data_IF_776560316406
#
_entry.id   IF_776560316406
#
_cell.length_a   1.000
_cell.length_b   1.000
_cell.length_c   1.000
_cell.angle_alpha   90.00
_cell.angle_beta   90.00
_cell.angle_gamma   90.00
#
_symmetry.space_group_name_H-M   'P 1'
#
loop_
_entity.id
_entity.type
_entity.pdbx_description
1 polymer ?
#
# COMPACT_ATOMS: atom_id res chain seq x y z
N UNK A 1 -33.73 32.09 2.67
CA UNK A 1 -33.22 30.49 2.22
C UNK A 1 -31.91 30.38 1.59
N UNK A 2 -31.16 29.70 2.66
CA UNK A 2 -30.03 29.45 2.05
C UNK A 2 -29.63 27.69 2.31
N UNK A 3 -29.58 27.63 0.49
CA UNK A 3 -29.35 26.27 -0.05
C UNK A 3 -27.79 25.51 0.70
N UNK A 4 -28.27 24.59 1.58
CA UNK A 4 -27.21 24.11 2.01
C UNK A 4 -26.97 22.83 1.25
N UNK A 5 -26.05 23.16 0.35
CA UNK A 5 -24.98 22.10 -0.65
C UNK A 5 -24.68 21.23 0.10
N UNK A 6 -25.17 19.95 0.20
CA UNK A 6 -24.38 18.53 0.58
C UNK A 6 -23.81 18.08 -0.51
N UNK A 7 -21.98 18.61 0.08
CA UNK A 7 -21.15 17.91 -0.39
C UNK A 7 -20.93 16.72 0.25
N UNK A 8 -21.30 15.66 -0.39
CA UNK A 8 -21.09 14.35 -0.08
C UNK A 8 -19.55 14.43 -0.74
N UNK A 9 -18.59 14.80 0.55
CA UNK A 9 -17.06 14.24 0.25
C UNK A 9 -17.07 12.85 -0.72
N UNK A 10 -16.79 12.57 -1.76
CA UNK A 10 -16.21 11.47 -2.26
C UNK A 10 -15.32 10.91 -1.39
N UNK A 11 -15.66 9.28 -1.75
CA UNK A 11 -14.32 8.86 -0.83
C UNK A 11 -13.30 8.55 -1.55
N UNK A 12 -12.24 8.74 -0.82
CA UNK A 12 -10.76 8.40 -1.81
C UNK A 12 -10.81 7.35 -1.71
N UNK A 13 -10.26 6.85 -3.11
CA UNK A 13 -10.07 5.77 -3.87
C UNK A 13 -8.53 5.71 -3.87
N UNK A 14 -8.38 3.86 -3.40
CA UNK A 14 -7.10 3.85 -3.29
C UNK A 14 -6.73 2.29 -3.73
N UNK A 15 -5.73 2.77 -4.64
CA UNK A 15 -5.21 0.86 -5.55
C UNK A 15 -4.18 0.48 -4.09
N UNK A 16 -4.24 -0.80 -4.09
CA UNK A 16 -3.70 -1.38 -2.85
C UNK A 16 -2.51 -2.04 -3.95
N UNK A 17 -1.67 -2.32 -4.19
CA UNK A 17 -0.54 -3.23 -4.66
C UNK A 17 0.11 -4.24 -4.21
N UNK A 18 0.02 -5.48 -4.15
CA UNK A 18 0.96 -6.44 -3.44
C UNK A 18 1.38 -7.18 -3.97
N UNK A 19 2.87 -7.08 -4.07
CA UNK A 19 4.38 -7.57 -4.67
C UNK A 19 4.69 -8.84 -3.38
N UNK A 20 4.74 -9.25 -2.67
CA UNK A 20 4.99 -10.41 -1.99
C UNK A 20 5.42 -9.74 -0.58
N UNK A 21 6.20 -10.47 -0.01
CA UNK A 21 6.34 -10.45 1.39
C UNK A 21 5.25 -10.98 2.78
N UNK A 22 6.02 -10.72 4.10
CA UNK A 22 5.35 -11.33 5.08
C UNK A 22 4.00 -11.00 5.50
N UNK A 23 4.11 -9.41 5.26
CA UNK A 23 2.54 -9.51 5.06
C UNK A 23 0.99 -9.93 4.59
N UNK A 24 1.23 -10.38 3.56
CA UNK A 24 0.59 -11.33 2.63
C UNK A 24 0.67 -12.98 2.58
N UNK A 25 1.07 -13.40 3.81
CA UNK A 25 1.35 -14.54 4.49
C UNK A 25 0.30 -14.85 4.99
N UNK A 26 -0.09 -16.59 5.48
CA UNK A 26 -0.55 -16.77 6.19
C UNK A 26 -0.36 -18.12 6.56
N UNK A 27 -0.65 -18.70 7.54
CA UNK A 27 0.05 -19.98 8.15
C UNK A 27 -0.69 -20.81 7.87
N UNK A 28 -0.59 -21.83 7.18
CA UNK A 28 -1.72 -23.43 7.28
C UNK A 28 -1.79 -24.17 8.09
N UNK A 29 -2.97 -23.53 8.69
CA UNK A 29 -3.91 -24.28 10.00
C UNK A 29 -2.81 -26.09 10.31
N UNK A 30 -3.12 -27.04 8.62
CA UNK A 30 -2.34 -27.86 9.01
C UNK A 30 -1.28 -28.53 9.05
N UNK A 31 -0.52 -27.65 8.47
CA UNK A 31 0.83 -27.78 7.90
C UNK A 31 1.75 -26.65 8.49
N UNK A 32 1.32 -25.62 9.39
CA UNK A 32 2.28 -24.74 9.82
C UNK A 32 2.82 -24.01 9.09
N UNK A 33 2.95 -24.45 7.51
CA UNK A 33 3.80 -23.91 6.33
C UNK A 33 3.10 -22.50 6.66
N UNK A 34 3.63 -21.46 6.04
CA UNK A 34 3.42 -19.81 5.79
C UNK A 34 3.39 -20.13 3.89
N UNK A 35 1.88 -19.62 3.68
CA UNK A 35 1.18 -19.37 2.30
C UNK A 35 1.57 -18.03 1.83
N UNK A 36 1.28 -18.01 0.74
CA UNK A 36 0.88 -16.33 -0.26
C UNK A 36 -1.03 -16.55 0.36
N UNK A 37 -1.16 -14.95 0.42
CA UNK A 37 -2.31 -14.88 1.29
C UNK A 37 -3.58 -14.15 -0.52
N UNK A 38 -4.31 -14.37 -0.72
CA UNK A 38 -4.97 -13.75 -1.70
C UNK A 38 -5.27 -12.49 -1.69
N UNK A 39 -5.57 -11.85 -1.59
CA UNK A 39 -5.47 -10.10 -1.30
C UNK A 39 -7.24 -9.94 -2.00
N UNK A 40 -7.35 -10.26 -3.37
CA UNK A 40 -8.60 -10.25 -3.30
C UNK A 40 -9.82 -10.46 -1.97
N UNK A 41 -9.49 -11.29 -1.14
CA UNK A 41 -9.87 -11.55 0.00
C UNK A 41 -10.01 -10.72 1.30
N UNK A 42 -9.38 -10.10 1.01
CA UNK A 42 -8.17 -8.53 2.16
C UNK A 42 -9.58 -8.20 2.83
N UNK A 43 -10.66 -7.48 2.22
CA UNK A 43 -11.93 -7.00 2.68
C UNK A 43 -12.70 -8.03 3.71
N UNK A 44 -12.20 -9.39 3.72
CA UNK A 44 -13.01 -10.29 4.54
C UNK A 44 -11.94 -10.59 5.57
N UNK A 45 -10.75 -10.60 5.90
CA UNK A 45 -10.11 -10.82 6.83
C UNK A 45 -9.49 -9.57 7.55
N UNK A 46 -10.16 -8.15 6.77
CA UNK A 46 -9.81 -6.83 7.61
C UNK A 46 -11.22 -6.21 7.65
N UNK A 47 -12.10 -6.53 8.24
CA UNK A 47 -13.36 -5.70 8.08
C UNK A 47 -12.90 -4.62 9.09
N UNK A 48 -12.10 -4.28 9.51
CA UNK A 48 -11.76 -2.69 9.59
C UNK A 48 -11.59 -1.75 8.83
N UNK A 49 -11.20 -2.31 7.56
CA UNK A 49 -10.85 -1.62 6.30
C UNK A 49 -12.06 -1.22 5.83
N UNK A 50 -13.30 -1.33 6.22
CA UNK A 50 -14.84 -1.42 5.62
C UNK A 50 -15.28 -0.46 6.46
N UNK A 51 -14.29 0.44 7.69
CA UNK A 51 -14.93 1.48 9.00
C UNK A 51 -14.22 2.85 8.73
N UNK A 52 -13.20 2.45 7.67
CA UNK A 52 -12.24 3.64 6.70
C UNK A 52 -12.85 4.42 6.14
N UNK A 53 -14.06 4.03 5.12
CA UNK A 53 -15.00 4.69 4.55
C UNK A 53 -14.30 5.17 3.29
N UNK A 54 -13.12 4.56 2.95
CA UNK A 54 -12.34 4.82 1.29
C UNK A 54 -12.77 3.51 0.94
N UNK A 55 -12.72 3.77 -0.69
CA UNK A 55 -12.48 2.94 -1.70
C UNK A 55 -11.35 2.46 -2.18
N UNK A 56 -11.33 1.10 -1.51
CA UNK A 56 -10.06 0.18 -1.95
C UNK A 56 -9.88 -1.00 -2.58
N UNK A 57 -9.57 -1.24 -3.74
CA UNK A 57 -9.31 -2.32 -5.06
C UNK A 57 -7.71 -2.64 -4.71
N UNK A 58 -7.30 -3.79 -5.58
CA UNK A 58 -6.18 -4.32 -4.87
C UNK A 58 -6.02 -4.92 -6.52
N UNK A 59 -4.48 -5.10 -6.82
CA UNK A 59 -3.76 -5.33 -7.81
C UNK A 59 -2.78 -6.58 -7.23
N UNK A 60 -2.56 -7.98 -7.77
CA UNK A 60 -1.44 -8.67 -7.24
C UNK A 60 -0.65 -9.39 -8.07
N UNK A 61 0.99 -9.60 -7.46
CA UNK A 61 1.84 -10.05 -8.38
C UNK A 61 1.20 -11.78 -8.31
N UNK A 62 1.54 -12.01 -9.17
CA UNK A 62 1.49 -13.33 -9.86
C UNK A 62 2.62 -14.05 -10.64
N UNK A 63 3.40 -14.96 -10.14
CA UNK A 63 3.61 -15.22 -8.31
C UNK A 63 3.88 -14.06 -8.02
N UNK A 64 3.31 -13.95 -6.14
CA UNK A 64 3.81 -13.08 -4.98
C UNK A 64 5.48 -13.06 -5.31
N UNK A 65 6.00 -12.43 -4.92
CA UNK A 65 7.96 -12.18 -4.93
C UNK A 65 8.16 -12.18 -3.38
N UNK A 66 9.30 -12.62 -3.37
CA UNK A 66 10.29 -12.64 -2.00
C UNK A 66 11.29 -11.01 -2.97
N UNK A 67 11.04 -10.26 -1.47
CA UNK A 67 11.62 -8.83 -1.75
C UNK A 67 12.94 -9.09 -1.92
N UNK A 68 14.39 -9.89 -1.75
CA UNK A 68 15.12 -10.62 -2.39
C UNK A 68 15.56 -10.67 -4.05
N UNK A 69 14.25 -10.73 -4.32
CA UNK A 69 14.15 -11.13 -6.13
C UNK A 69 13.92 -9.66 -6.63
N UNK A 70 13.74 -8.72 -5.56
CA UNK A 70 13.63 -7.61 -6.70
C UNK A 70 14.28 -7.00 -6.96
N UNK A 71 14.13 -6.20 -8.24
CA UNK A 71 14.95 -5.93 -9.36
C UNK A 71 14.30 -4.59 -10.40
N UNK A 72 15.38 -4.30 -11.26
CA UNK A 72 14.67 -3.23 -12.25
C UNK A 72 13.32 -3.92 -12.70
N UNK A 73 13.03 -5.02 -13.61
CA UNK A 73 11.92 -5.12 -13.96
C UNK A 73 10.79 -5.93 -13.38
N UNK A 74 11.05 -5.70 -11.69
CA UNK A 74 9.70 -5.78 -10.96
C UNK A 74 9.56 -4.55 -10.21
N UNK A 75 10.61 -3.09 -10.64
CA UNK A 75 10.04 -2.02 -10.31
C UNK A 75 9.62 -1.22 -11.58
N UNK A 76 9.93 -1.59 -12.44
CA UNK A 76 8.83 -1.16 -13.69
C UNK A 76 7.39 -1.94 -13.71
N UNK A 77 7.48 -3.00 -13.52
CA UNK A 77 6.26 -3.75 -13.43
C UNK A 77 5.37 -2.63 -12.29
N UNK A 78 5.92 -2.53 -11.27
CA UNK A 78 5.07 -1.56 -10.08
C UNK A 78 4.56 -0.14 -11.06
N UNK A 79 5.77 0.64 -11.43
CA UNK A 79 5.65 1.77 -12.07
C UNK A 79 4.43 1.55 -13.52
N UNK A 80 4.39 0.70 -14.03
CA UNK A 80 3.43 0.58 -15.55
C UNK A 80 2.06 0.51 -14.66
N UNK A 81 1.36 -0.42 -13.57
CA UNK A 81 0.27 -0.34 -12.30
C UNK A 81 0.02 0.63 -12.25
N UNK A 82 1.38 1.53 -11.77
CA UNK A 82 1.12 2.58 -11.01
C UNK A 82 0.16 3.89 -12.22
N UNK A 83 0.93 3.90 -13.51
CA UNK A 83 0.62 4.83 -14.52
C UNK A 83 -0.76 4.04 -15.59
N UNK A 84 -0.88 3.06 -15.57
CA UNK A 84 -1.71 2.37 -15.64
C UNK A 84 -3.20 3.12 -15.23
N UNK A 85 -3.24 2.98 -13.89
CA UNK A 85 -4.39 3.35 -12.66
C UNK A 85 -4.32 4.56 -12.67
N UNK A 86 -3.50 5.36 -12.38
CA UNK A 86 -3.11 6.74 -12.08
C UNK A 86 -4.27 7.80 -12.23
N UNK A 87 -4.90 7.93 -12.95
CA UNK A 87 -6.21 8.86 -13.15
C UNK A 87 -7.42 7.90 -12.32
N UNK A 88 -7.72 6.16 -12.17
CA UNK A 88 -8.58 6.17 -11.52
C UNK A 88 -8.45 6.14 -9.95
N UNK A 89 -7.69 5.83 -8.99
CA UNK A 89 -6.80 6.15 -7.95
C UNK A 89 -6.87 7.37 -7.70
N UNK A 90 -7.15 8.29 -6.07
CA UNK A 90 -6.23 9.70 -5.32
C UNK A 90 -5.40 8.52 -4.54
N UNK A 91 -4.74 7.86 -4.66
CA UNK A 91 -3.21 7.41 -3.90
C UNK A 91 -3.12 6.16 -4.04
N UNK A 92 -2.09 5.16 -3.90
CA UNK A 92 -1.48 4.04 -4.17
C UNK A 92 -0.53 3.56 -2.93
N UNK A 93 -0.66 2.59 -2.28
CA UNK A 93 -0.36 1.90 -1.08
C UNK A 93 0.28 0.45 -1.90
N UNK A 94 1.75 0.39 -1.58
CA UNK A 94 2.80 -0.89 -2.31
C UNK A 94 2.82 -1.78 -1.33
N UNK A 95 2.03 -3.11 -1.16
CA UNK A 95 2.86 -3.95 0.34
C UNK A 95 4.07 -4.59 -0.36
N UNK A 96 5.06 -4.72 0.64
CA UNK A 96 5.98 -5.36 -0.09
C UNK A 96 7.10 -5.66 1.15
N UNK A 97 8.02 -7.20 0.86
CA UNK A 97 8.72 -7.64 1.99
C UNK A 97 10.02 -6.36 2.09
N UNK A 98 10.23 -6.42 3.62
CA UNK A 98 11.00 -5.41 3.98
C UNK A 98 12.41 -5.26 3.73
N UNK A 99 13.05 -6.18 3.45
CA UNK A 99 14.01 -6.64 3.19
C UNK A 99 14.85 -5.66 1.83
N UNK A 100 14.08 -5.29 1.11
CA UNK A 100 14.57 -4.39 0.03
C UNK A 100 13.65 -3.07 -0.27
N UNK A 101 12.89 -2.94 0.46
CA UNK A 101 11.70 -2.26 0.55
C UNK A 101 12.05 -0.58 0.15
N UNK A 102 12.92 -0.08 0.92
CA UNK A 102 14.17 0.89 0.77
C UNK A 102 14.55 1.31 -0.59
N UNK A 103 15.27 0.13 -0.90
CA UNK A 103 15.46 0.13 -2.28
C UNK A 103 14.63 0.35 -3.26
N UNK A 104 13.06 -0.52 -3.73
CA UNK A 104 12.32 -0.41 -4.14
C UNK A 104 11.63 1.25 -4.26
N UNK A 105 11.78 1.96 -2.83
CA UNK A 105 10.99 3.12 -2.86
C UNK A 105 12.05 3.89 -3.30
N UNK A 106 13.26 4.15 -3.32
CA UNK A 106 14.12 4.68 -3.88
C UNK A 106 14.73 5.23 -5.48
N UNK A 107 14.64 3.86 -5.95
CA UNK A 107 14.12 3.36 -7.38
C UNK A 107 12.85 4.46 -8.04
N UNK A 108 11.76 3.92 -7.48
CA UNK A 108 10.10 4.56 -7.63
C UNK A 108 10.65 6.14 -7.61
N UNK A 109 10.99 6.70 -6.33
CA UNK A 109 10.66 8.09 -6.30
C UNK A 109 11.57 8.81 -7.17
N UNK A 110 12.48 7.76 -8.57
CA UNK A 110 13.32 8.63 -9.23
C UNK A 110 12.49 8.53 -10.50
N UNK A 111 11.67 7.21 -10.48
CA UNK A 111 11.15 6.16 -12.15
C UNK A 111 9.63 7.32 -12.16
N UNK A 112 9.01 7.58 -11.37
CA UNK A 112 7.88 8.33 -11.35
C UNK A 112 7.67 10.06 -11.11
N UNK A 113 7.95 10.32 -12.55
CA UNK A 113 8.42 11.83 -12.47
C UNK A 113 7.21 13.24 -12.68
N UNK A 114 7.36 13.99 -11.80
CA UNK A 114 5.79 14.73 -11.58
C UNK A 114 4.85 14.26 -10.85
N UNK A 115 5.12 13.71 -9.66
CA UNK A 115 4.48 12.56 -8.87
C UNK A 115 3.00 13.68 -8.20
N UNK A 116 1.88 13.54 -8.42
CA UNK A 116 0.82 14.73 -7.42
C UNK A 116 0.34 13.76 -6.37
N UNK A 117 0.46 12.73 -6.46
CA UNK A 117 -0.40 11.38 -5.52
C UNK A 117 0.32 10.73 -4.79
N UNK A 118 0.07 10.64 -3.73
CA UNK A 118 0.99 9.20 -2.72
C UNK A 118 1.08 7.89 -3.51
N UNK A 119 2.35 7.66 -3.40
CA UNK A 119 2.49 6.21 -3.60
C UNK A 119 3.69 5.55 -1.87
N UNK A 120 2.14 4.83 -1.14
CA UNK A 120 2.78 4.73 0.18
C UNK A 120 3.38 3.29 0.18
N UNK A 121 4.57 2.90 0.49
CA UNK A 121 5.25 1.92 0.46
C UNK A 121 5.08 1.06 2.49
N UNK A 122 4.65 -0.15 2.78
CA UNK A 122 4.59 -0.81 3.43
C UNK A 122 4.65 -2.40 3.62
N UNK A 123 4.74 -2.98 4.50
CA UNK A 123 5.20 -4.42 5.23
C UNK A 123 4.94 -4.42 5.99
N UNK A 124 5.31 -5.95 6.78
CA UNK A 124 5.28 -6.29 8.41
C UNK A 124 6.14 -6.93 8.48
N UNK A 125 6.51 -7.30 9.76
CA UNK A 125 7.48 -8.26 10.69
C UNK A 125 6.93 -9.81 10.53
N UNK A 126 5.35 -9.63 11.06
CA UNK A 126 4.78 -10.34 11.06
C UNK A 126 3.42 -10.81 9.79
N UNK A 127 3.11 -12.38 9.76
CA UNK A 127 2.27 -12.05 9.01
C UNK A 127 0.55 -11.40 9.42
N UNK A 128 -0.02 -10.61 8.48
CA UNK A 128 -1.25 -10.08 8.61
C UNK A 128 -2.13 -10.88 9.36
N UNK A 129 -2.28 -12.10 9.34
CA UNK A 129 -3.88 -13.10 9.94
C UNK A 129 -3.08 -13.38 11.39
N UNK A 130 -1.68 -13.27 11.95
CA UNK A 130 -1.31 -13.35 13.13
C UNK A 130 -1.84 -12.23 14.29
N UNK A 131 -2.09 -13.02 15.52
CA UNK A 131 -2.83 -12.28 16.51
C UNK A 131 -1.91 -10.67 17.45
N UNK A 132 -1.02 -11.00 16.92
CA UNK A 132 -0.29 -9.75 17.46
C UNK A 132 0.78 -8.83 16.17
N UNK A 133 -0.10 -8.97 15.20
CA UNK A 133 0.72 -8.84 13.66
C UNK A 133 0.84 -7.01 13.92
N UNK A 134 2.19 -6.41 13.00
CA UNK A 134 2.27 -5.09 13.02
C UNK A 134 1.46 -4.46 11.58
N UNK A 135 1.94 -5.66 10.86
CA UNK A 135 0.90 -5.49 9.43
C UNK A 135 -0.25 -4.93 9.43
N UNK A 136 -1.43 -4.79 9.98
CA UNK A 136 -2.77 -4.07 10.20
C UNK A 136 -2.31 -3.04 10.40
N UNK A 137 -1.61 -2.47 11.45
CA UNK A 137 -1.34 -1.28 12.09
C UNK A 137 -1.06 -0.61 10.99
N UNK A 138 -0.15 -1.36 10.51
CA UNK A 138 1.22 -0.60 9.11
C UNK A 138 0.32 -0.44 7.99
N UNK A 139 -0.66 -1.07 7.42
CA UNK A 139 -1.55 -1.48 6.43
C UNK A 139 -2.91 0.03 6.68
N UNK A 140 -2.89 0.18 7.66
CA UNK A 140 -4.35 0.93 8.01
C UNK A 140 -3.94 1.85 7.93
N UNK A 141 -2.57 2.65 8.72
CA UNK A 141 -2.01 4.22 8.71
C UNK A 141 -1.77 4.22 7.07
N UNK A 142 -0.79 3.04 5.93
CA UNK A 142 -0.75 3.37 5.00
C UNK A 142 -1.54 4.14 3.99
N UNK A 143 -3.19 3.53 4.38
CA UNK A 143 -4.24 4.15 3.80
C UNK A 143 -4.90 5.16 3.60
N UNK A 144 -4.55 5.17 5.37
CA UNK A 144 -5.58 6.55 5.85
C UNK A 144 -4.08 7.85 5.04
N UNK A 145 -3.05 7.36 5.20
CA UNK A 145 -1.42 8.47 4.57
C UNK A 145 -1.81 8.99 3.01
N UNK A 146 -2.03 7.27 2.39
CA UNK A 146 -2.31 7.61 0.68
C UNK A 146 -3.73 8.10 0.75
N UNK A 147 -4.91 8.35 1.73
CA UNK A 147 -6.06 8.93 1.26
C UNK A 147 -5.98 10.49 1.61
N UNK A 148 -5.46 11.23 2.51
CA UNK A 148 -4.84 12.34 2.85
C UNK A 148 -5.07 13.43 2.31
N UNK A 149 -6.19 14.40 2.39
CA UNK A 149 -5.93 15.82 1.52
C UNK A 149 -6.33 16.86 2.45
N UNK A 150 -5.80 18.07 2.23
CA UNK A 150 -5.93 18.90 2.54
C UNK A 150 -6.42 19.86 1.47
N UNK A 151 -7.53 20.42 1.55
CA UNK A 151 -8.09 21.71 0.26
C UNK A 151 -8.22 20.74 -1.08
N UNK A 152 -8.77 19.37 -0.91
CA UNK A 152 -8.80 18.92 -2.18
C UNK A 152 -7.55 18.05 -3.03
N UNK A 153 -6.53 18.62 -1.80
CA UNK A 153 -4.64 18.43 -2.36
C UNK A 153 -3.92 17.37 -1.53
N UNK A 154 -3.27 16.24 -2.49
CA UNK A 154 -3.06 15.25 -1.53
C UNK A 154 -1.51 15.60 -0.34
N UNK A 155 -2.00 15.58 1.11
CA UNK A 155 -0.53 15.51 1.78
C UNK A 155 0.55 15.59 1.68
N UNK A 156 0.83 14.08 1.16
CA UNK A 156 1.90 13.43 0.77
C UNK A 156 2.24 12.66 -0.95
N UNK A 157 2.23 13.63 -1.88
CA UNK A 157 2.44 13.89 -3.21
C UNK A 157 3.62 13.12 -3.28
N UNK A 158 4.08 12.30 -2.47
CA UNK A 158 5.80 11.65 -2.60
C UNK A 158 5.32 10.22 -3.03
N UNK A 159 6.36 10.05 -3.24
CA UNK A 159 6.83 7.76 -2.96
C UNK A 159 7.99 8.13 -0.93
N UNK A 160 7.01 7.43 -0.49
CA UNK A 160 7.58 7.58 0.41
C UNK A 160 7.10 5.41 1.50
N UNK A 161 7.67 5.45 2.47
CA UNK A 161 7.62 4.15 3.21
C UNK A 161 7.20 4.56 4.57
N UNK A 162 5.67 4.48 5.28
CA UNK A 162 4.89 4.04 6.27
C UNK A 162 5.67 2.26 6.57
N UNK A 163 6.47 2.61 7.98
CA UNK A 163 6.49 1.62 8.84
C UNK A 163 6.64 1.90 10.20
N UNK A 164 5.91 1.37 11.10
CA UNK A 164 5.87 0.97 12.57
C UNK A 164 5.50 2.37 13.05
N UNK A 165 5.71 3.47 13.21
CA UNK A 165 5.48 4.89 13.69
C UNK A 165 5.81 5.93 12.55
N UNK A 166 6.51 5.95 11.95
CA UNK A 166 7.74 6.38 10.70
C UNK A 166 6.87 6.97 9.45
N UNK A 167 6.87 7.87 9.08
CA UNK A 167 6.81 8.22 7.68
C UNK A 167 7.96 8.58 6.83
N UNK A 168 8.56 8.21 6.13
CA UNK A 168 10.04 7.68 5.65
C UNK A 168 10.17 8.40 4.41
N UNK A 169 11.02 9.54 3.87
CA UNK A 169 11.02 9.44 2.24
C UNK A 169 11.53 8.20 1.55
N UNK A 170 10.70 7.85 0.32
CA UNK A 170 11.47 6.69 -0.28
C UNK A 170 13.38 7.03 -0.86
N UNK A 171 13.57 8.09 -1.45
CA UNK A 171 14.67 7.72 -1.46
C UNK A 171 16.17 8.67 -0.57
N UNK A 172 15.39 8.57 0.50
CA UNK A 172 16.10 8.67 2.16
C UNK A 172 15.95 7.89 2.88
N UNK A 173 15.50 6.60 2.79
CA UNK A 173 15.51 6.12 4.02
C UNK A 173 16.54 4.63 3.63
N UNK A 174 16.48 3.89 4.50
CA UNK A 174 17.76 2.57 4.74
C UNK A 174 16.65 1.60 5.82
N UNK A 175 17.24 0.18 5.44
CA UNK A 175 16.81 -0.91 6.07
C UNK A 175 18.03 -0.74 7.70
#
# INVERSE_FOLDING_TARGET
MTASVNIQSQKASILLIYTGGTIGMIENPETGVLESFNFQHLKDNMPELKKLGYAVSTIQFDPAMDSSEMGPESWMKIVKIIADNYQLYDGFVVLHGTDTMSFTASALSFMLENLSKPVIFTGSQLPIGMLRTDGKENLITAIEIAAAKENGVPVVPEVCIFFENDLLRGNRTSK
#
